data_IF_563797196948
#
_entry.id   IF_563797196948
#
_cell.length_a   1.000
_cell.length_b   1.000
_cell.length_c   1.000
_cell.angle_alpha   90.00
_cell.angle_beta   90.00
_cell.angle_gamma   90.00
#
_symmetry.space_group_name_H-M   'P 1'
#
loop_
_entity.id
_entity.type
_entity.pdbx_description
1 polymer ?
#
# COMPACT_ATOMS: atom_id res chain seq x y z
N UNK A 1 1.45 -26.37 -30.19
CA UNK A 1 0.13 -25.26 -29.95
C UNK A 1 -0.55 -25.02 -28.56
N UNK A 2 0.39 -24.05 -27.68
CA UNK A 2 0.55 -23.89 -26.40
C UNK A 2 -0.60 -22.83 -26.05
N UNK A 3 -1.39 -22.91 -25.46
CA UNK A 3 -2.48 -22.19 -25.02
C UNK A 3 -2.40 -21.57 -23.75
N UNK A 4 -1.61 -20.00 -24.02
CA UNK A 4 -1.22 -19.11 -22.63
C UNK A 4 -2.54 -18.59 -22.40
N UNK A 5 -2.53 -19.14 -21.21
CA UNK A 5 -4.27 -18.73 -20.41
C UNK A 5 -4.12 -17.00 -19.57
N UNK A 6 -4.62 -16.44 -20.22
CA UNK A 6 -4.36 -15.11 -19.59
C UNK A 6 -4.95 -15.39 -18.19
N UNK A 7 -3.89 -14.86 -17.45
CA UNK A 7 -3.83 -14.41 -15.95
C UNK A 7 -4.57 -13.19 -15.46
N UNK A 8 -5.58 -12.65 -16.17
CA UNK A 8 -5.95 -10.85 -15.57
C UNK A 8 -6.45 -10.92 -14.22
N UNK A 9 -6.01 -10.91 -12.82
CA UNK A 9 -6.13 -9.73 -12.00
C UNK A 9 -7.83 -10.34 -11.29
N UNK A 10 -7.52 -11.44 -10.58
CA UNK A 10 -8.32 -11.28 -9.49
C UNK A 10 -8.11 -10.81 -8.40
N UNK A 11 -8.56 -9.21 -8.75
CA UNK A 11 -8.30 -8.54 -7.50
C UNK A 11 -9.39 -8.97 -6.16
N UNK A 12 -8.86 -10.15 -5.04
CA UNK A 12 -9.53 -10.08 -4.25
C UNK A 12 -10.12 -9.06 -3.39
N UNK A 13 -11.60 -9.15 -3.28
CA UNK A 13 -12.60 -8.48 -2.68
C UNK A 13 -11.96 -8.52 -1.13
N UNK A 14 -11.31 -7.07 -0.41
CA UNK A 14 -10.43 -7.00 0.76
C UNK A 14 -11.27 -7.82 1.28
N UNK A 15 -11.75 -8.68 2.51
CA UNK A 15 -12.11 -9.18 3.51
C UNK A 15 -12.00 -8.46 5.14
N UNK A 16 -12.49 -6.74 5.21
CA UNK A 16 -12.57 -6.63 6.40
C UNK A 16 -14.18 -6.37 6.97
N UNK A 17 -15.00 -6.96 7.43
CA UNK A 17 -16.23 -6.54 8.24
C UNK A 17 -15.66 -7.26 9.76
N UNK A 18 -15.23 -6.03 10.68
CA UNK A 18 -15.03 -5.93 12.53
C UNK A 18 -15.51 -4.41 12.70
N UNK A 19 -14.84 -3.64 12.30
CA UNK A 19 -14.56 -2.19 12.43
C UNK A 19 -15.31 -1.29 11.65
N UNK A 20 -16.04 -0.07 12.09
CA UNK A 20 -16.73 0.81 11.27
C UNK A 20 -15.67 2.30 11.59
N UNK A 21 -14.65 2.18 11.98
CA UNK A 21 -12.90 3.03 11.62
C UNK A 21 -12.57 2.53 10.55
N UNK A 22 -12.48 3.04 9.74
CA UNK A 22 -12.12 2.79 7.94
C UNK A 22 -10.26 2.51 8.50
N UNK A 23 -9.99 1.43 8.24
CA UNK A 23 -8.49 1.07 8.24
C UNK A 23 -7.82 1.59 7.27
N UNK A 24 -6.91 2.93 7.50
CA UNK A 24 -6.46 4.14 6.41
C UNK A 24 -5.08 3.16 6.29
N UNK A 25 -4.78 3.21 5.13
CA UNK A 25 -3.51 2.81 5.31
C UNK A 25 -2.13 4.28 5.32
N UNK A 26 -1.33 3.71 6.06
CA UNK A 26 0.07 4.75 6.55
C UNK A 26 0.63 4.56 5.29
N UNK A 27 1.49 6.34 5.41
CA UNK A 27 2.32 6.76 4.11
C UNK A 27 3.84 6.44 4.81
N UNK A 28 4.61 5.85 3.63
CA UNK A 28 6.19 5.82 4.00
C UNK A 28 6.82 6.55 3.09
N UNK A 29 8.07 7.34 3.37
CA UNK A 29 8.72 8.07 2.32
C UNK A 29 10.36 7.91 2.44
N UNK A 30 10.82 7.08 1.49
CA UNK A 30 11.93 6.85 2.32
C UNK A 30 12.71 5.72 2.94
N UNK A 31 11.13 4.93 3.24
CA UNK A 31 11.21 4.06 4.91
C UNK A 31 10.89 5.03 5.93
N UNK A 32 10.80 6.17 5.65
CA UNK A 32 10.29 6.49 7.16
C UNK A 32 8.84 6.96 6.75
N UNK A 33 8.22 6.08 8.05
CA UNK A 33 7.12 6.92 8.32
C UNK A 33 6.38 8.40 8.15
N UNK A 34 5.72 8.89 7.26
CA UNK A 34 5.09 9.65 7.34
C UNK A 34 3.74 10.55 7.47
N UNK A 35 3.26 9.42 7.92
CA UNK A 35 1.95 9.13 8.73
C UNK A 35 0.41 9.00 7.74
N UNK A 36 -1.05 9.63 7.85
CA UNK A 36 -1.35 8.88 7.00
C UNK A 36 -1.45 9.47 5.65
N UNK A 37 -2.59 9.35 4.62
CA UNK A 37 -2.81 9.37 3.51
C UNK A 37 -2.49 11.18 2.94
N UNK A 38 -3.07 11.72 4.25
CA UNK A 38 -3.16 13.33 4.20
C UNK A 38 -1.68 13.82 3.49
N UNK A 39 -0.83 12.83 3.62
CA UNK A 39 0.74 13.12 3.60
C UNK A 39 1.19 13.14 2.24
N UNK A 40 1.09 12.66 1.66
CA UNK A 40 1.07 12.31 0.25
C UNK A 40 1.18 14.25 -0.54
N UNK A 41 -0.09 14.87 -0.18
CA UNK A 41 -0.27 15.91 -0.89
C UNK A 41 0.51 16.98 -0.43
N UNK A 42 1.44 16.60 0.51
CA UNK A 42 2.90 17.57 0.82
C UNK A 42 4.06 17.27 0.09
N UNK A 43 4.00 15.83 -0.70
CA UNK A 43 4.98 15.73 -1.65
C UNK A 43 4.98 15.86 -2.63
N UNK A 44 5.66 16.68 -3.17
CA UNK A 44 5.94 17.04 -5.04
C UNK A 44 5.91 16.03 -5.74
N UNK A 45 4.77 15.67 -6.92
CA UNK A 45 4.81 14.49 -7.52
C UNK A 45 6.29 14.39 -8.25
N UNK A 46 6.68 14.90 -8.66
CA UNK A 46 8.42 15.22 -9.48
C UNK A 46 9.54 14.54 -8.82
N UNK A 47 9.51 14.80 -7.35
CA UNK A 47 10.43 14.34 -6.23
C UNK A 47 10.79 12.44 -6.43
N UNK A 48 9.40 12.05 -6.69
CA UNK A 48 9.20 11.02 -6.84
C UNK A 48 9.45 10.05 -7.94
N UNK A 49 10.32 8.76 -7.27
CA UNK A 49 10.41 7.51 -8.40
C UNK A 49 9.57 6.75 -8.61
N UNK A 50 8.73 5.95 -7.61
CA UNK A 50 8.23 4.76 -6.99
C UNK A 50 7.17 4.99 -6.01
N UNK A 51 5.51 4.59 -6.24
CA UNK A 51 5.01 4.50 -6.00
C UNK A 51 3.98 2.95 -5.29
N UNK A 52 4.49 2.49 -3.95
CA UNK A 52 4.09 1.36 -4.31
C UNK A 52 3.06 1.12 -3.36
N UNK A 53 2.31 0.31 -3.12
CA UNK A 53 0.75 -0.18 -2.33
C UNK A 53 1.23 -1.70 -1.47
N UNK A 54 1.23 -1.59 -0.41
CA UNK A 54 1.89 -2.78 0.21
C UNK A 54 0.43 -3.57 1.14
N UNK A 55 -0.44 -4.25 0.35
CA UNK A 55 -1.34 -5.11 0.91
C UNK A 55 -1.44 -5.41 2.80
N UNK A 56 -2.42 -5.87 3.17
CA UNK A 56 -2.21 -5.74 4.81
C UNK A 56 -1.04 -7.04 4.87
N UNK A 57 -1.24 -8.38 4.08
CA UNK A 57 -0.27 -9.59 4.87
C UNK A 57 1.05 -8.97 4.72
N UNK A 58 1.58 -7.91 3.27
CA UNK A 58 2.95 -7.69 2.91
C UNK A 58 3.48 -7.04 3.63
N UNK A 59 2.78 -5.76 4.47
CA UNK A 59 3.22 -4.64 5.32
C UNK A 59 2.99 -5.21 6.64
N UNK A 60 2.09 -6.04 7.21
CA UNK A 60 2.52 -6.71 8.29
C UNK A 60 3.87 -7.82 8.40
N UNK A 61 4.28 -8.53 7.28
CA UNK A 61 5.70 -9.66 7.36
C UNK A 61 6.95 -8.50 7.35
N UNK A 62 6.43 -7.14 6.50
CA UNK A 62 7.77 -6.11 6.56
C UNK A 62 8.01 -5.38 7.96
N UNK A 63 6.71 -4.88 8.26
CA UNK A 63 6.47 -3.65 9.33
C UNK A 63 6.23 -3.63 10.23
N UNK A 64 5.21 -5.10 10.04
CA UNK A 64 4.60 -5.48 11.78
C UNK A 64 2.95 -5.00 11.89
N UNK A 65 2.96 -5.67 12.92
CA UNK A 65 1.46 -6.00 13.01
C UNK A 65 0.38 -4.72 12.94
N UNK A 66 1.00 -3.63 13.34
CA UNK A 66 0.42 -2.12 13.22
C UNK A 66 -0.04 -1.26 11.99
N UNK A 67 0.52 -2.22 10.65
CA UNK A 67 0.45 -1.86 9.59
C UNK A 67 -0.76 -2.94 8.78
N UNK A 68 -1.64 -3.33 9.42
CA UNK A 68 -2.47 -4.25 9.34
C UNK A 68 -4.10 -3.50 7.97
N UNK A 69 -3.45 -2.42 8.15
CA UNK A 69 -4.41 -1.15 7.15
C UNK A 69 -4.10 -1.19 5.90
N UNK A 70 -2.56 -1.78 5.76
CA UNK A 70 -1.59 -1.68 4.39
C UNK A 70 -1.04 -0.17 4.78
N UNK A 71 -0.10 -0.22 3.66
CA UNK A 71 0.96 0.91 3.33
C UNK A 71 1.30 1.07 2.08
N UNK A 72 1.02 2.21 1.82
CA UNK A 72 1.66 3.56 0.42
C UNK A 72 3.33 3.69 0.49
N UNK A 73 4.43 2.78 0.36
CA UNK A 73 5.41 3.78 0.21
C UNK A 73 5.66 4.56 -0.57
N UNK A 74 6.43 5.68 -0.99
CA UNK A 74 7.20 6.51 -1.95
C UNK A 74 8.10 6.31 -2.08
N UNK A 75 8.92 6.09 -3.11
CA UNK A 75 10.53 6.42 -2.53
C UNK A 75 10.92 7.46 -3.89
N UNK A 76 11.80 8.30 -3.26
CA UNK A 76 12.28 9.64 -4.71
C UNK A 76 13.21 9.21 -4.73
N UNK A 77 13.52 9.90 -6.34
CA UNK A 77 14.58 9.92 -7.35
C UNK A 77 16.13 10.53 -6.74
#
# INVERSE_FOLDING_TARGET
MERLRPNWQTARPSRYVADPTPLVPVVFLDNNELGDLNQLWTIFASEILEIRFLDDREAVYRYGTRYNSGLVQAIRR
#
